data_IF_769033136867
#
_entry.id   IF_769033136867
#
_cell.length_a   1.000
_cell.length_b   1.000
_cell.length_c   1.000
_cell.angle_alpha   90.00
_cell.angle_beta   90.00
_cell.angle_gamma   90.00
#
_symmetry.space_group_name_H-M   'P 1'
#
loop_
_entity.id
_entity.type
_entity.pdbx_description
1 polymer ?
#
# COMPACT_ATOMS: atom_id res chain seq x y z
N UNK A 1 -17.19 -2.50 3.31
CA UNK A 1 -17.81 -1.54 2.28
C UNK A 1 -17.64 -0.42 1.13
N UNK A 2 -18.05 -0.70 0.45
CA UNK A 2 -17.07 1.02 -0.64
C UNK A 2 -16.53 1.63 0.07
N UNK A 3 -17.20 2.61 1.13
CA UNK A 3 -16.08 3.40 1.89
C UNK A 3 -15.05 2.97 2.43
N UNK A 4 -14.92 1.90 2.26
CA UNK A 4 -13.68 1.30 3.53
C UNK A 4 -12.54 1.12 2.13
N UNK A 5 -13.15 0.68 1.03
CA UNK A 5 -12.18 0.44 0.16
C UNK A 5 -11.40 2.22 -0.46
N UNK A 6 -12.78 2.66 -0.78
CA UNK A 6 -12.11 4.31 -0.92
C UNK A 6 -11.46 4.82 0.02
N UNK A 7 -11.56 4.71 1.37
CA UNK A 7 -11.07 5.20 2.20
C UNK A 7 -9.84 4.87 2.51
N UNK A 8 -9.46 3.49 2.29
CA UNK A 8 -7.90 2.77 2.25
C UNK A 8 -7.07 3.43 0.72
N UNK A 9 -8.06 3.42 -0.16
CA UNK A 9 -7.45 4.06 -1.24
C UNK A 9 -7.17 5.67 -1.49
N UNK A 10 -7.69 6.92 -0.77
CA UNK A 10 -7.53 8.16 -0.41
C UNK A 10 -6.15 8.48 -0.07
N UNK A 11 -5.57 7.44 1.15
CA UNK A 11 -4.15 7.94 1.31
C UNK A 11 -3.14 7.59 0.27
N UNK A 12 -2.07 8.72 0.49
CA UNK A 12 -1.12 8.41 -0.80
C UNK A 12 -0.76 7.32 -0.86
N UNK A 13 0.13 6.80 0.02
CA UNK A 13 1.34 6.10 0.22
C UNK A 13 0.49 4.50 -0.20
N UNK A 14 -0.52 4.34 0.44
CA UNK A 14 -1.48 3.14 -0.01
C UNK A 14 -1.73 3.26 -1.61
N UNK A 15 -1.85 4.28 -2.07
CA UNK A 15 -2.73 4.11 -3.84
C UNK A 15 -1.13 3.63 -4.67
N UNK A 16 -0.02 4.50 -4.05
CA UNK A 16 1.25 4.72 -4.89
C UNK A 16 1.70 3.47 -4.64
N UNK A 17 1.36 2.23 -3.94
CA UNK A 17 1.97 0.84 -3.64
C UNK A 17 0.93 0.06 -4.25
N UNK A 18 -0.25 0.70 -4.53
CA UNK A 18 -0.93 -0.14 -5.19
C UNK A 18 -0.57 0.02 -7.03
N UNK A 19 -0.44 0.86 -7.58
CA UNK A 19 0.03 1.43 -8.92
C UNK A 19 0.93 0.79 -8.81
N UNK A 20 2.43 0.44 -8.23
CA UNK A 20 3.48 -0.31 -8.11
C UNK A 20 3.21 -1.97 -7.83
N UNK A 21 2.42 -2.18 -7.44
CA UNK A 21 2.11 -4.17 -7.77
C UNK A 21 0.52 -4.17 -9.02
N UNK A 22 0.40 -2.91 -9.71
CA UNK A 22 -0.99 -2.80 -10.57
C UNK A 22 -0.53 -3.68 -11.69
N UNK A 23 0.78 -4.28 -12.03
CA UNK A 23 1.06 -5.12 -12.79
C UNK A 23 1.27 -6.63 -12.54
N UNK A 24 0.60 -7.18 -11.33
CA UNK A 24 0.16 -8.16 -10.95
C UNK A 24 1.27 -8.83 -10.16
N UNK A 25 2.17 -8.44 -10.30
CA UNK A 25 3.46 -8.83 -9.75
C UNK A 25 3.83 -9.09 -8.47
N UNK A 26 4.88 -10.28 -7.67
CA UNK A 26 5.31 -10.03 -6.39
C UNK A 26 6.50 -8.96 -6.21
N UNK A 27 6.26 -7.98 -4.88
CA UNK A 27 7.14 -7.40 -4.37
C UNK A 27 7.63 -7.30 -3.20
N UNK A 28 8.65 -7.36 -3.20
CA UNK A 28 9.23 -6.80 -1.31
C UNK A 28 9.02 -5.82 -1.25
N UNK A 29 8.03 -5.94 0.31
CA UNK A 29 8.36 -4.85 1.03
C UNK A 29 9.65 -4.08 1.30
N UNK A 30 10.89 -4.31 1.40
CA UNK A 30 11.62 -3.66 1.33
C UNK A 30 11.95 -2.24 0.23
N UNK A 31 11.44 -2.89 -1.48
CA UNK A 31 11.47 -2.63 -2.34
C UNK A 31 10.56 -0.96 -2.47
N UNK A 32 9.36 -1.34 -1.76
CA UNK A 32 8.11 -0.85 -1.70
C UNK A 32 8.59 0.54 -0.41
N UNK A 33 8.88 0.13 0.79
CA UNK A 33 9.64 1.24 1.43
C UNK A 33 10.54 2.30 1.21
N UNK A 34 11.54 1.35 -0.17
CA UNK A 34 12.59 2.48 -0.56
C UNK A 34 12.00 3.41 -1.80
N UNK A 35 10.88 2.99 -2.17
CA UNK A 35 10.29 3.62 -3.69
C UNK A 35 9.61 4.94 -2.80
N UNK A 36 8.89 4.74 -1.73
CA UNK A 36 8.10 5.68 -1.25
C UNK A 36 8.22 5.94 -0.06
N UNK A 37 9.46 6.01 0.62
CA UNK A 37 10.00 6.99 1.60
C UNK A 37 9.52 6.32 3.10
N UNK A 38 8.99 5.41 3.19
CA UNK A 38 8.24 4.33 3.98
C UNK A 38 9.00 4.08 5.06
N UNK A 39 8.81 4.04 6.44
CA UNK A 39 9.64 3.03 7.41
C UNK A 39 8.91 1.91 6.85
N UNK A 40 9.65 0.62 7.83
CA UNK A 40 9.06 -0.32 7.93
C UNK A 40 7.79 -0.73 8.42
N UNK A 41 7.91 -0.16 10.15
CA UNK A 41 6.42 -0.43 10.64
C UNK A 41 5.45 0.66 9.58
N UNK A 42 5.63 2.07 9.52
CA UNK A 42 4.78 2.50 8.64
C UNK A 42 4.11 1.83 6.98
N UNK A 43 5.08 0.88 6.40
CA UNK A 43 4.84 0.64 5.57
C UNK A 43 3.73 -1.19 5.68
N UNK A 44 4.05 -1.62 6.50
CA UNK A 44 3.57 -2.81 7.58
C UNK A 44 2.13 -2.28 7.38
N UNK A 45 1.37 -1.33 8.25
CA UNK A 45 0.62 -0.55 8.58
C UNK A 45 -0.29 -0.33 7.44
N UNK A 46 0.25 0.09 6.12
CA UNK A 46 -0.57 0.45 5.06
C UNK A 46 -0.68 -0.94 4.46
N UNK A 47 -0.22 -1.48 4.15
CA UNK A 47 -0.33 -3.23 4.08
C UNK A 47 -1.04 -3.96 4.25
N UNK A 48 -1.76 -3.76 5.54
CA UNK A 48 -2.85 -4.34 6.20
C UNK A 48 -3.86 -3.82 6.36
N UNK A 49 -3.85 -2.45 6.07
CA UNK A 49 -5.04 -1.71 6.15
C UNK A 49 -5.54 -2.14 4.08
N UNK A 50 -4.91 -2.32 3.44
CA UNK A 50 -5.32 -2.25 2.30
C UNK A 50 -6.01 -3.85 2.30
N UNK A 51 -4.98 -4.94 2.71
CA UNK A 51 -5.81 -6.42 3.10
C UNK A 51 -6.86 -6.84 3.86
N UNK A 52 -7.14 -5.34 4.29
CA UNK A 52 -8.28 -5.46 4.95
C UNK A 52 -9.62 -4.79 4.50
N UNK A 53 -9.35 -3.66 4.17
CA UNK A 53 -10.57 -2.94 3.15
C UNK A 53 -11.32 -3.32 2.42
#
# INVERSE_FOLDING_TARGET
MVLDVLSALAEPTRLAALRLLADGGERCVCELMARLGASQSRMSRHMQVLRRA
#
